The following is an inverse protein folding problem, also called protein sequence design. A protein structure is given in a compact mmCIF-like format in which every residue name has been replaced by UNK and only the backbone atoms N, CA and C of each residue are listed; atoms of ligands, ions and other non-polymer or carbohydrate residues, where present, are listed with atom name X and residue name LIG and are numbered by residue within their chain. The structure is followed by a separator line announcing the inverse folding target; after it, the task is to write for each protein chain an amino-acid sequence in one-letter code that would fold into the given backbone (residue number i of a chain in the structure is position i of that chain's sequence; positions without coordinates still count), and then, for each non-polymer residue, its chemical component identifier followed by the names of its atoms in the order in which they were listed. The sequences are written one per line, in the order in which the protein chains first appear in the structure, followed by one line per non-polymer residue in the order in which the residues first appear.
data_IF_631980190634
#
_entry.id   IF_631980190634
#
_cell.length_a   1.000
_cell.length_b   1.000
_cell.length_c   1.000
_cell.angle_alpha   90.00
_cell.angle_beta   90.00
_cell.angle_gamma   90.00
#
_symmetry.space_group_name_H-M   'P 1'
#
loop_
_entity.id
_entity.type
_entity.pdbx_description
1 polymer ?
#
# COMPACT_ATOMS: atom_id res chain seq x y z
N UNK A 1 -4.26 -3.75 -12.95
CA UNK A 1 -3.73 -3.36 -11.56
C UNK A 1 -2.57 -4.61 -11.30
N UNK A 2 -1.80 -4.30 -10.42
CA UNK A 2 -0.61 -5.38 -10.15
C UNK A 2 -0.40 -4.98 -8.43
N UNK A 3 0.01 -6.02 -7.89
CA UNK A 3 0.77 -5.92 -6.64
C UNK A 3 2.27 -6.01 -6.16
N UNK A 4 2.71 -4.73 -5.60
CA UNK A 4 3.67 -4.93 -5.07
C UNK A 4 3.71 -5.82 -3.49
N UNK A 5 4.27 -6.87 -3.17
CA UNK A 5 4.18 -7.41 -2.21
C UNK A 5 3.00 -7.90 -1.79
N UNK A 6 1.93 -8.96 -2.68
CA UNK A 6 0.53 -9.21 -2.84
C UNK A 6 0.39 -10.21 -1.32
N UNK A 7 -0.40 -10.19 -0.92
CA UNK A 7 -1.00 -10.43 0.52
C UNK A 7 -1.68 -11.86 0.31
N UNK A 8 -1.91 -12.76 1.32
CA UNK A 8 -2.10 -14.41 1.17
C UNK A 8 -3.57 -14.12 0.88
N UNK A 9 -4.32 -13.00 1.67
CA UNK A 9 -5.69 -13.18 1.39
C UNK A 9 -6.32 -11.52 0.81
N UNK A 10 -6.88 -11.60 -0.39
CA UNK A 10 -7.59 -10.48 -1.07
C UNK A 10 -8.44 -10.62 -1.58
N UNK A 11 -9.25 -10.05 -2.01
CA UNK A 11 -10.21 -9.65 -3.79
C UNK A 11 -9.92 -8.74 -3.95
N UNK A 12 -10.72 -8.53 -5.22
CA UNK A 12 -10.76 -7.51 -6.38
C UNK A 12 -12.28 -7.63 -6.95
N UNK A 13 -13.48 -6.83 -6.49
CA UNK A 13 -14.97 -7.17 -6.74
C UNK A 13 -14.97 -5.79 -7.27
N UNK A 14 -15.36 -5.49 -8.42
CA UNK A 14 -15.99 -4.28 -9.57
C UNK A 14 -15.08 -2.82 -8.73
N UNK A 15 -15.30 -2.65 -7.51
CA UNK A 15 -14.39 -1.03 -7.55
C UNK A 15 -14.45 -1.21 -5.84
N UNK A 16 -14.26 -2.26 -5.19
CA UNK A 16 -13.94 -2.31 -3.68
C UNK A 16 -12.85 -3.74 -3.83
N UNK A 17 -11.43 -3.28 -3.46
CA UNK A 17 -10.42 -4.14 -2.82
C UNK A 17 -10.50 -4.42 -1.45
N UNK A 18 -10.67 -5.60 -1.38
CA UNK A 18 -10.41 -6.12 0.29
C UNK A 18 -8.96 -6.77 0.70
N UNK A 19 -8.55 -6.47 1.86
CA UNK A 19 -7.31 -6.62 2.06
C UNK A 19 -7.25 -7.34 3.11
N UNK A 20 -6.47 -8.29 3.73
CA UNK A 20 -6.24 -9.36 4.99
C UNK A 20 -4.34 -8.84 4.73
N UNK A 21 -4.26 -7.91 5.65
CA UNK A 21 -2.52 -7.86 5.87
C UNK A 21 -1.82 -9.05 6.08
N UNK A 22 -0.98 -9.32 5.77
CA UNK A 22 0.22 -10.67 6.42
C UNK A 22 0.93 -10.00 7.23
N UNK A 23 1.81 -10.56 8.26
CA UNK A 23 2.47 -9.77 9.56
C UNK A 23 3.97 -9.49 9.38
N UNK A 24 4.42 -8.51 10.02
CA UNK A 24 5.58 -7.69 9.87
C UNK A 24 5.50 -7.23 8.26
N UNK A 25 4.43 -6.32 8.05
CA UNK A 25 4.72 -5.85 6.82
C UNK A 25 4.79 -4.28 6.95
N UNK A 26 5.88 -3.55 6.63
CA UNK A 26 5.62 -2.43 6.61
C UNK A 26 6.70 -1.46 5.43
N UNK A 27 6.31 -0.10 5.41
CA UNK A 27 6.72 1.23 4.01
C UNK A 27 7.76 2.18 5.17
N UNK A 28 8.55 1.93 5.63
CA UNK A 28 9.73 3.13 6.13
C UNK A 28 11.12 2.66 5.69
N UNK A 29 11.85 4.00 5.50
CA UNK A 29 12.91 3.88 4.83
C UNK A 29 13.81 5.32 5.65
N UNK A 30 15.12 4.54 6.59
CA UNK A 30 15.51 5.53 6.67
C UNK A 30 16.01 6.79 7.61
N UNK A 31 15.06 6.44 8.72
CA UNK A 31 15.40 7.51 10.01
C UNK A 31 15.95 7.11 11.03
N UNK A 32 15.47 7.95 11.94
CA UNK A 32 16.56 7.87 13.53
C UNK A 32 17.28 6.46 13.80
N UNK A 33 16.30 5.16 13.33
CA UNK A 33 16.44 3.83 13.95
C UNK A 33 17.73 3.27 12.52
N UNK A 34 18.07 4.07 11.53
CA UNK A 34 18.40 3.45 10.37
C UNK A 34 17.45 2.23 9.74
N UNK A 35 16.75 1.89 10.19
CA UNK A 35 15.35 1.01 9.64
C UNK A 35 15.24 1.27 8.09
N UNK A 36 15.10 -0.19 7.23
CA UNK A 36 14.06 -0.19 6.09
C UNK A 36 13.31 -1.16 6.25
N UNK A 37 12.35 -0.74 5.69
CA UNK A 37 11.15 -1.38 5.28
C UNK A 37 10.37 -1.39 4.00
N UNK A 38 10.18 -2.64 3.15
CA UNK A 38 9.65 -2.24 1.90
C UNK A 38 8.87 -3.28 1.18
N UNK A 39 8.29 -4.16 2.24
CA UNK A 39 7.55 -5.03 2.23
C UNK A 39 6.07 -5.00 2.89
N UNK A 40 5.35 -3.57 2.69
CA UNK A 40 4.23 -3.72 2.72
C UNK A 40 2.86 -3.80 1.34
N UNK A 41 1.88 -4.14 1.47
CA UNK A 41 1.14 -4.61 0.37
C UNK A 41 0.54 -3.22 -0.70
N UNK A 42 0.96 -2.71 -1.66
CA UNK A 42 0.29 -1.90 -2.48
C UNK A 42 -0.02 -2.45 -3.66
N UNK A 43 -1.52 -2.05 -4.03
CA UNK A 43 -2.37 -2.18 -5.13
C UNK A 43 -1.97 -0.87 -6.17
N UNK A 44 -1.55 -1.33 -7.21
CA UNK A 44 -1.28 0.03 -7.98
C UNK A 44 -1.19 -0.18 -9.34
N UNK A 45 -1.36 0.76 -10.15
CA UNK A 45 -1.06 0.71 -11.96
C UNK A 45 -0.14 1.99 -12.02
N UNK A 46 0.52 1.93 -12.83
CA UNK A 46 1.39 2.55 -13.26
C UNK A 46 0.81 3.91 -13.95
N UNK A 47 1.08 4.82 -13.86
CA UNK A 47 0.87 6.04 -14.31
C UNK A 47 2.15 7.12 -15.36
N UNK A 48 1.69 7.62 -16.29
CA UNK A 48 3.03 7.70 -17.31
C UNK A 48 3.31 9.08 -16.66
N UNK A 49 4.33 9.69 -16.33
CA UNK A 49 5.15 10.75 -15.83
C UNK A 49 4.24 12.23 -16.32
N UNK A 50 4.06 12.34 -17.34
CA UNK A 50 3.49 13.44 -18.18
C UNK A 50 2.24 14.00 -17.76
N UNK A 51 1.12 13.03 -17.03
CA UNK A 51 -0.27 13.07 -16.84
C UNK A 51 -0.15 13.57 -15.64
N UNK A 52 -1.43 14.80 -15.96
CA UNK A 52 -2.21 15.04 -14.61
C UNK A 52 -2.63 14.41 -13.87
N UNK A 53 -3.10 13.67 -12.95
CA UNK A 53 -4.32 12.52 -11.73
C UNK A 53 -4.68 13.73 -10.90
N UNK A 54 -6.25 13.07 -10.85
CA UNK A 54 -6.69 13.17 -9.48
C UNK A 54 -7.16 11.65 -8.78
N UNK A 55 -6.58 11.41 -7.84
CA UNK A 55 -7.26 9.92 -7.64
C UNK A 55 -8.04 10.44 -5.77
N UNK A 56 -8.96 9.35 -5.67
CA UNK A 56 -9.43 9.96 -4.67
C UNK A 56 -10.13 8.26 -4.15
N UNK A 57 -9.84 7.86 -3.07
CA UNK A 57 -10.02 6.40 -2.66
C UNK A 57 -10.71 6.37 -1.24
N UNK A 58 -11.84 5.67 -0.89
CA UNK A 58 -12.49 5.68 0.88
C UNK A 58 -11.69 4.18 1.01
N UNK A 59 -10.96 4.56 2.25
CA UNK A 59 -10.36 3.91 2.88
C UNK A 59 -11.18 3.25 4.36
N UNK A 60 -11.58 2.22 4.74
CA UNK A 60 -12.37 1.43 5.56
C UNK A 60 -11.08 0.53 6.08
N UNK A 61 -11.05 0.02 7.44
CA UNK A 61 -10.05 -0.69 7.94
C UNK A 61 -10.93 -0.97 9.75
N UNK A 62 -10.43 -2.05 10.02
CA UNK A 62 -10.94 -2.65 11.51
C UNK A 62 -9.37 -2.45 11.90
N UNK A 63 -8.54 -1.49 12.13
CA UNK A 63 -7.90 -1.02 12.74
C UNK A 63 -7.70 -1.21 14.62
N UNK A 64 -6.73 -2.10 14.84
CA UNK A 64 -7.11 -2.70 16.27
C UNK A 64 -5.62 -2.73 16.73
N UNK A 65 -4.86 -2.76 16.34
CA UNK A 65 -3.07 -3.18 16.52
C UNK A 65 -2.64 -1.71 16.24
N UNK A 66 -1.07 -1.65 17.46
CA UNK A 66 -0.26 -0.66 16.88
C UNK A 66 0.02 -0.88 15.42
N UNK A 67 0.62 0.34 14.71
CA UNK A 67 0.89 0.23 13.77
C UNK A 67 0.44 0.21 12.69
N UNK A 68 -1.28 -0.46 12.74
CA UNK A 68 -2.05 -0.59 11.31
C UNK A 68 -1.95 0.29 10.71
N UNK A 69 -1.95 0.07 9.29
CA UNK A 69 -2.08 1.44 8.29
C UNK A 69 -2.96 0.89 6.96
N UNK A 70 -3.52 2.12 6.38
CA UNK A 70 -4.44 1.39 5.42
C UNK A 70 -4.71 3.15 5.17
N UNK A 71 -4.45 3.40 3.36
CA UNK A 71 -4.09 4.21 2.97
C UNK A 71 -4.20 4.38 1.46
N UNK A 72 -3.98 5.49 0.82
CA UNK A 72 -3.31 6.01 -0.93
C UNK A 72 -1.71 6.05 -0.66
N UNK A 73 -1.28 5.60 -1.81
CA UNK A 73 0.62 5.22 -1.90
C UNK A 73 0.66 5.79 -3.07
N UNK A 74 1.76 6.75 -3.31
CA UNK A 74 2.05 7.07 -4.85
C UNK A 74 3.69 6.33 -4.49
N UNK A 75 3.91 5.74 -5.35
CA UNK A 75 4.85 5.49 -5.40
C UNK A 75 6.09 6.07 -7.08
N UNK A 76 8.00 6.05 -6.93
CA UNK A 76 8.30 6.06 -7.77
C UNK A 76 9.62 5.34 -7.80
N UNK A 77 9.70 4.54 -6.79
CA UNK A 77 10.77 3.21 -6.57
C UNK A 77 11.09 3.23 -5.27
N UNK A 78 11.87 2.00 -4.74
CA UNK A 78 12.26 2.21 -3.11
C UNK A 78 13.18 2.69 -3.10
N UNK A 79 13.74 3.92 -3.68
CA UNK A 79 14.69 4.65 -3.16
C UNK A 79 14.46 5.86 -2.78
#
# INVERSE_FOLDING_TARGET
MIWLNEPQIWSDNLSVIKVHTDAKTDFWRKTRNGAERDNGHFYYRSLPGDKKFLVTVNVQGKYNARYDQGGLMLRINEK
#
